data_IF_017297798590
#
_entry.id   IF_017297798590
#
_cell.length_a   1.000
_cell.length_b   1.000
_cell.length_c   1.000
_cell.angle_alpha   90.00
_cell.angle_beta   90.00
_cell.angle_gamma   90.00
#
_symmetry.space_group_name_H-M   'P 1'
#
loop_
_entity.id
_entity.type
_entity.pdbx_description
1 polymer ?
#
# COMPACT_ATOMS: atom_id res chain seq x y z
N UNK A 1 -3.21 -4.40 9.20
CA UNK A 1 -4.13 -4.24 8.40
C UNK A 1 -5.42 -5.53 7.35
N UNK A 2 -5.34 -6.32 7.42
CA UNK A 2 -6.70 -6.92 6.11
C UNK A 2 -8.24 -6.59 6.36
N UNK A 3 -8.47 -6.05 7.58
CA UNK A 3 -9.54 -4.89 8.38
C UNK A 3 -9.46 -3.89 7.65
N UNK A 4 -8.48 -3.11 6.92
CA UNK A 4 -8.68 -1.88 7.04
C UNK A 4 -8.77 -2.27 5.08
N UNK A 5 -7.81 -3.22 4.66
CA UNK A 5 -8.26 -3.44 3.17
C UNK A 5 -9.49 -3.65 2.71
N UNK A 6 -9.73 -4.63 3.51
CA UNK A 6 -11.32 -5.16 3.14
C UNK A 6 -12.32 -3.72 3.21
N UNK A 7 -11.80 -3.03 4.02
CA UNK A 7 -13.32 -1.63 4.55
C UNK A 7 -12.72 -0.81 2.95
N UNK A 8 -11.63 -0.48 2.31
CA UNK A 8 -11.12 0.19 0.82
C UNK A 8 -12.13 -0.56 -0.29
N UNK A 9 -11.90 -1.52 -0.15
CA UNK A 9 -12.89 -2.52 -1.06
C UNK A 9 -14.30 -3.05 -0.72
N UNK A 10 -14.51 -3.16 -0.35
CA UNK A 10 -16.11 -2.90 0.74
C UNK A 10 -16.95 -1.11 0.09
N UNK A 11 -15.73 -0.18 0.71
CA UNK A 11 -16.20 1.20 -0.04
C UNK A 11 -16.57 1.56 -1.34
N UNK A 12 -15.55 0.76 -2.15
CA UNK A 12 -15.59 1.24 -3.75
C UNK A 12 -16.77 0.01 -4.38
N UNK A 13 -16.90 -1.11 -3.59
CA UNK A 13 -17.82 -1.67 -3.91
C UNK A 13 -19.54 -1.19 -3.54
N UNK A 14 -19.73 -0.33 -2.76
CA UNK A 14 -20.95 0.84 -2.54
C UNK A 14 -20.60 2.16 -3.13
N UNK A 15 -19.72 2.34 -3.70
CA UNK A 15 -19.43 3.60 -4.59
C UNK A 15 -18.92 4.54 -4.21
N UNK A 16 -18.97 4.38 -2.52
CA UNK A 16 -18.00 5.21 -1.89
C UNK A 16 -16.58 5.55 -2.38
N UNK A 17 -15.88 6.27 -3.17
CA UNK A 17 -14.84 6.50 -3.47
C UNK A 17 -13.64 6.90 -2.69
N UNK A 18 -14.25 8.13 -2.01
CA UNK A 18 -13.81 9.10 -0.85
C UNK A 18 -12.99 8.41 -0.25
N UNK A 19 -13.93 7.52 0.60
CA UNK A 19 -13.72 6.35 1.98
C UNK A 19 -12.53 5.64 1.18
N UNK A 20 -13.33 5.16 0.25
CA UNK A 20 -11.89 4.09 -0.35
C UNK A 20 -10.60 4.30 -0.72
N UNK A 21 -10.16 5.52 -1.07
CA UNK A 21 -8.89 6.10 -0.94
C UNK A 21 -8.39 6.71 0.24
N UNK A 22 -9.22 6.91 0.91
CA UNK A 22 -8.73 6.77 2.28
C UNK A 22 -8.27 6.00 2.85
N UNK A 23 -8.96 4.85 2.71
CA UNK A 23 -8.64 3.52 3.73
C UNK A 23 -7.67 2.89 2.46
N UNK A 24 -7.51 3.19 1.11
CA UNK A 24 -5.98 2.34 0.76
C UNK A 24 -5.07 3.26 1.45
N UNK A 25 -4.54 4.64 1.41
CA UNK A 25 -3.82 5.57 2.47
C UNK A 25 -3.30 4.86 3.80
N UNK A 26 -4.45 4.59 4.62
CA UNK A 26 -4.66 3.87 5.96
C UNK A 26 -4.07 2.47 5.71
N UNK A 27 -4.66 1.33 4.39
CA UNK A 27 -3.49 0.77 4.43
C UNK A 27 -1.72 1.03 4.35
N UNK A 28 -1.96 1.73 3.77
CA UNK A 28 -0.12 1.96 3.31
C UNK A 28 0.55 2.33 4.85
N UNK A 29 0.20 3.20 5.93
CA UNK A 29 0.32 3.15 7.11
C UNK A 29 0.30 1.23 8.11
N UNK A 30 -0.63 0.64 7.75
CA UNK A 30 -0.75 -0.07 8.13
C UNK A 30 0.63 -1.03 7.78
N UNK A 31 0.99 -0.96 6.87
CA UNK A 31 2.43 -1.49 5.78
C UNK A 31 3.64 -0.94 6.82
N UNK A 32 3.79 0.30 6.54
CA UNK A 32 4.65 0.67 7.40
C UNK A 32 4.65 0.28 8.79
N UNK A 33 3.51 0.50 9.59
CA UNK A 33 3.30 -0.62 11.17
C UNK A 33 4.16 -1.92 11.27
N UNK A 34 3.48 -2.92 10.06
CA UNK A 34 3.99 -3.87 10.03
C UNK A 34 5.47 -4.37 10.09
N UNK A 35 6.47 -3.65 9.48
CA UNK A 35 7.94 -3.44 8.82
C UNK A 35 8.33 -2.55 10.06
N UNK A 36 7.51 -2.24 11.25
CA UNK A 36 8.37 -1.71 12.69
C UNK A 36 8.52 0.27 12.40
N UNK A 37 7.91 0.61 11.26
CA UNK A 37 8.28 2.30 10.92
C UNK A 37 6.58 2.73 11.77
N UNK A 38 6.80 3.86 12.84
CA UNK A 38 5.73 4.14 13.65
C UNK A 38 5.25 5.01 14.28
N UNK A 39 6.73 5.50 13.67
CA UNK A 39 7.22 7.54 14.31
C UNK A 39 7.05 8.07 12.88
N UNK A 40 6.83 9.10 12.76
CA UNK A 40 6.88 10.38 11.89
C UNK A 40 5.39 10.28 10.99
N UNK A 41 5.38 10.87 9.96
CA UNK A 41 4.17 11.27 9.44
C UNK A 41 4.35 10.08 8.29
N UNK A 42 3.03 9.78 7.16
CA UNK A 42 3.41 8.87 6.28
C UNK A 42 4.36 8.55 5.43
N UNK A 43 4.35 10.35 5.01
CA UNK A 43 5.62 10.61 4.04
C UNK A 43 6.96 10.31 4.54
N UNK A 44 7.44 10.39 5.52
CA UNK A 44 8.88 9.68 5.70
C UNK A 44 8.88 8.46 6.24
N UNK A 45 7.93 7.18 6.48
CA UNK A 45 7.98 6.44 6.99
C UNK A 45 7.68 5.81 5.75
N UNK A 46 7.18 6.00 4.42
CA UNK A 46 7.54 5.42 3.06
C UNK A 46 8.95 5.35 2.72
N UNK A 47 9.39 6.65 2.43
CA UNK A 47 11.11 6.70 2.19
C UNK A 47 11.89 5.58 2.85
N UNK A 48 11.67 5.62 4.46
CA UNK A 48 11.92 4.91 5.35
C UNK A 48 11.83 3.35 4.85
N UNK A 49 10.53 2.47 4.14
CA UNK A 49 10.46 1.50 3.48
C UNK A 49 11.32 1.27 2.54
N UNK A 50 11.25 2.28 1.79
CA UNK A 50 12.28 2.16 0.59
C UNK A 50 14.31 2.24 0.89
N UNK A 51 14.45 3.01 1.85
CA UNK A 51 15.89 3.29 2.13
C UNK A 51 16.10 1.76 3.16
N UNK A 52 15.18 0.91 3.44
CA UNK A 52 15.52 -0.26 4.16
C UNK A 52 15.57 -1.45 3.28
N UNK A 53 14.92 -1.14 1.83
CA UNK A 53 15.13 -2.38 0.27
C UNK A 53 13.55 -2.86 0.70
N UNK A 54 12.83 -2.09 1.24
CA UNK A 54 11.19 -3.19 1.48
C UNK A 54 10.36 -2.90 0.32
N UNK A 55 10.59 -1.52 -0.35
CA UNK A 55 10.33 -1.50 -1.45
C UNK A 55 11.24 -0.62 -2.23
N UNK A 56 11.60 -0.37 -3.99
CA UNK A 56 12.12 0.34 -4.71
C UNK A 56 11.68 1.74 -4.93
N UNK A 57 12.09 2.33 -5.77
CA UNK A 57 11.77 3.87 -6.07
C UNK A 57 10.57 3.92 -6.55
N UNK A 58 9.87 3.15 -7.61
CA UNK A 58 8.93 2.54 -8.39
C UNK A 58 7.67 3.00 -7.17
N UNK A 59 7.92 1.94 -6.51
CA UNK A 59 6.69 1.37 -5.24
C UNK A 59 6.49 3.07 -4.26
N UNK A 60 8.04 3.54 -4.07
CA UNK A 60 7.79 4.59 -3.63
C UNK A 60 6.86 5.64 -4.45
N UNK A 61 7.38 5.96 -5.28
CA UNK A 61 6.23 6.65 -5.86
C UNK A 61 4.95 6.73 -5.86
N UNK A 62 4.54 5.45 -6.26
CA UNK A 62 3.07 4.96 -5.78
C UNK A 62 2.28 5.04 -4.96
N UNK A 63 3.35 4.64 -3.77
CA UNK A 63 2.53 4.70 -2.70
C UNK A 63 2.52 6.24 -1.96
N UNK A 64 3.45 7.15 -2.26
CA UNK A 64 3.21 8.56 -1.96
C UNK A 64 2.10 9.46 -2.62
N UNK A 65 1.53 8.45 -4.42
CA UNK A 65 0.33 9.28 -4.70
C UNK A 65 -0.87 9.13 -4.24
N UNK A 66 -0.64 7.70 -3.88
CA UNK A 66 -1.52 6.64 -2.72
C UNK A 66 -1.76 7.37 -1.57
N UNK A 67 -0.74 8.59 -0.96
CA UNK A 67 -0.93 8.65 0.38
C UNK A 67 -1.12 10.51 -0.43
N UNK A 68 -1.00 11.38 -1.72
CA UNK A 68 -1.53 12.62 -1.68
C UNK A 68 -3.17 12.20 -1.77
N UNK A 69 -3.62 11.33 -2.81
CA UNK A 69 -5.32 11.15 -3.32
C UNK A 69 -6.11 11.05 -1.57
N UNK A 70 -5.43 9.78 -1.40
CA UNK A 70 -5.94 9.94 0.44
C UNK A 70 -5.34 10.92 1.37
N UNK A 71 -4.88 11.93 1.58
CA UNK A 71 -4.68 12.96 2.09
C UNK A 71 -5.95 14.13 1.19
N UNK A 72 -6.05 14.13 0.43
CA UNK A 72 -7.02 15.13 -0.67
C UNK A 72 -8.53 14.84 -0.42
N UNK A 73 -8.68 13.44 -0.46
CA UNK A 73 -10.13 12.97 -0.29
C UNK A 73 -10.38 13.21 1.54
N UNK A 74 -9.43 13.13 2.04
CA UNK A 74 -9.67 13.50 3.81
C UNK A 74 -9.73 14.42 4.37
N UNK A 75 -9.61 15.87 3.66
CA UNK A 75 -9.01 16.90 4.61
C UNK A 75 -9.36 18.30 3.12
N UNK A 76 -9.21 17.87 1.99
CA UNK A 76 -10.56 18.89 0.83
C UNK A 76 -11.91 18.77 0.54
N UNK A 77 -12.71 19.66 1.00
CA UNK A 77 -13.89 19.52 0.47
C UNK A 77 -14.33 19.65 -0.58
N UNK A 78 -13.14 19.97 -1.55
CA UNK A 78 -13.56 20.53 -3.07
C UNK A 78 -13.03 19.80 -3.98
N UNK A 79 -12.35 18.66 -3.63
CA UNK A 79 -11.83 17.79 -4.55
C UNK A 79 -12.56 16.91 -4.55
N UNK A 80 -13.34 15.79 -6.03
CA UNK A 80 -13.72 15.30 -6.08
C UNK A 80 -13.08 13.82 -6.38
N UNK A 81 -13.59 12.77 -5.89
CA UNK A 81 -13.07 11.39 -6.32
C UNK A 81 -14.00 10.59 -6.97
N UNK A 82 -13.02 10.54 -8.04
CA UNK A 82 -13.81 9.65 -9.40
C UNK A 82 -13.88 7.98 -9.05
N UNK A 83 -14.80 7.21 -9.49
CA UNK A 83 -14.52 6.04 -9.70
C UNK A 83 -12.98 4.96 -10.35
N UNK A 84 -12.52 5.80 -11.06
CA UNK A 84 -11.43 5.90 -12.06
C UNK A 84 -10.38 5.60 -10.69
N UNK A 85 -10.21 6.78 -10.29
CA UNK A 85 -9.78 7.17 -9.26
C UNK A 85 -9.32 6.09 -7.95
N UNK A 86 -10.43 5.65 -7.36
CA UNK A 86 -10.73 4.36 -6.26
C UNK A 86 -10.34 3.26 -6.99
N UNK A 87 -10.18 2.85 -7.97
CA UNK A 87 -10.35 1.80 -8.91
C UNK A 87 -8.44 1.31 -8.93
N UNK A 88 -8.03 2.47 -9.50
CA UNK A 88 -7.09 3.05 -9.96
C UNK A 88 -5.70 2.77 -8.53
N UNK A 89 -6.21 3.20 -7.35
CA UNK A 89 -5.79 3.32 -6.28
C UNK A 89 -6.33 2.21 -5.49
N UNK A 90 -7.10 0.77 -5.96
CA UNK A 90 -6.74 -0.07 -5.47
C UNK A 90 -5.74 -1.42 -5.81
N UNK A 91 -5.87 -1.12 -7.43
CA UNK A 91 -4.57 -1.74 -8.32
C UNK A 91 -3.23 -1.19 -7.65
N UNK A 92 -2.95 -0.34 -7.76
CA UNK A 92 -1.56 0.10 -6.98
C UNK A 92 -1.38 -0.10 -5.69
N UNK A 93 -2.42 -0.10 -5.04
CA UNK A 93 -2.26 -1.05 -3.14
C UNK A 93 -1.81 -2.81 -3.74
N UNK A 94 -3.14 -3.10 -4.64
CA UNK A 94 -2.79 -4.39 -4.43
C UNK A 94 -1.32 -4.96 -5.00
N UNK A 95 -0.82 -4.19 -5.99
CA UNK A 95 0.51 -4.04 -6.38
C UNK A 95 1.70 -4.75 -5.40
N UNK A 96 1.59 -3.09 -4.26
CA UNK A 96 2.57 -3.22 -3.25
C UNK A 96 2.13 -4.01 -2.27
N UNK A 97 0.90 -4.24 -2.06
CA UNK A 97 0.69 -5.82 -1.48
C UNK A 97 1.26 -7.04 -1.55
N UNK A 98 1.19 -7.16 -3.01
CA UNK A 98 1.62 -8.36 -3.80
C UNK A 98 3.20 -8.44 -4.15
N UNK A 99 3.76 -7.16 -4.34
CA UNK A 99 5.22 -7.21 -4.08
C UNK A 99 5.73 -7.29 -2.95
N UNK A 100 5.38 -6.74 -1.93
CA UNK A 100 6.08 -6.87 -0.52
C UNK A 100 5.64 -7.77 0.22
N UNK A 101 4.61 -8.32 0.48
CA UNK A 101 4.28 -9.84 1.13
C UNK A 101 4.53 -10.72 0.41
N UNK A 102 3.84 -11.11 -0.67
CA UNK A 102 3.82 -12.43 -1.64
C UNK A 102 4.90 -12.76 -2.55
N UNK A 103 5.20 -11.97 -3.27
CA UNK A 103 6.74 -11.68 -3.94
C UNK A 103 7.84 -12.36 -3.01
N UNK A 104 8.14 -11.86 -2.15
CA UNK A 104 8.65 -11.50 -1.78
C UNK A 104 9.34 -13.23 -0.68
N UNK A 105 8.15 -13.75 -0.49
CA UNK A 105 8.01 -15.00 0.47
C UNK A 105 7.99 -15.89 -0.61
N UNK A 106 7.22 -15.90 -2.00
CA UNK A 106 7.62 -16.55 -3.11
C UNK A 106 9.36 -16.68 -3.24
N UNK A 107 9.82 -15.63 -3.55
CA UNK A 107 11.33 -15.95 -3.80
C UNK A 107 12.04 -16.02 -2.72
N UNK A 108 12.28 -16.09 -1.55
CA UNK A 108 12.73 -16.72 -0.34
C UNK A 108 12.18 -18.32 -0.35
N UNK A 109 11.13 -18.70 -0.50
CA UNK A 109 10.93 -20.23 -0.28
C UNK A 109 11.37 -21.02 -2.10
N UNK A 110 11.93 -19.94 -3.09
CA UNK A 110 12.48 -20.42 -3.69
C UNK A 110 13.74 -20.56 -3.88
N UNK A 111 14.53 -19.60 -3.26
CA UNK A 111 15.93 -19.74 -2.90
C UNK A 111 16.43 -20.85 -1.47
N UNK A 112 15.37 -20.91 -0.68
CA UNK A 112 15.13 -22.06 -0.07
C UNK A 112 15.59 -23.92 -0.42
N UNK A 113 14.58 -23.70 -1.10
CA UNK A 113 14.15 -24.87 -2.22
C UNK A 113 15.44 -25.39 -3.03
N UNK A 114 16.04 -24.46 -3.76
CA UNK A 114 17.46 -24.44 -4.29
C UNK A 114 19.18 -24.69 -3.54
N UNK A 115 18.94 -24.48 -2.52
CA UNK A 115 19.90 -24.49 -1.10
C UNK A 115 19.42 -25.59 -1.14
N UNK A 116 18.77 -26.23 -0.76
CA UNK A 116 18.83 -27.91 -0.30
C UNK A 116 18.88 -29.07 -0.60
N UNK A 117 18.53 -28.38 -2.23
CA UNK A 117 19.02 -29.29 -3.45
C UNK A 117 20.20 -29.66 -3.63
N UNK A 118 21.19 -28.34 -3.25
CA UNK A 118 22.42 -28.57 -3.31
C UNK A 118 23.65 -28.48 -2.27
N UNK A 119 22.59 -28.81 -1.13
CA UNK A 119 23.61 -29.13 0.13
C UNK A 119 23.02 -31.00 0.37
#
# INVERSE_FOLDING_TARGET
>A
MRKIYSQAISSYNCGLYEPCVIMCRKTLEAICVEFGIKKGDLKSRLVLLEKNGIIDQKLLSWSDELRMIGNDAAHDMCVLIEKSDAQDAIDFLDAILLYVFLLDKKFQDFKNRRISKNA
#
